data_IF_597376681510
#
_entry.id   IF_597376681510
#
_cell.length_a   1.000
_cell.length_b   1.000
_cell.length_c   1.000
_cell.angle_alpha   90.00
_cell.angle_beta   90.00
_cell.angle_gamma   90.00
#
_symmetry.space_group_name_H-M   'P 1'
#
loop_
_entity.id
_entity.type
_entity.pdbx_description
1 polymer ?
#
# COMPACT_ATOMS: atom_id res chain seq x y z
N UNK A 1 14.15 14.22 15.84
CA UNK A 1 13.97 13.67 14.23
C UNK A 1 13.07 14.05 13.31
N UNK A 2 12.29 14.34 14.00
CA UNK A 2 10.76 14.76 13.01
C UNK A 2 11.24 16.36 12.93
N UNK A 3 11.77 17.04 13.77
CA UNK A 3 12.29 18.11 14.02
C UNK A 3 12.61 18.91 12.31
N UNK A 4 13.75 18.11 11.59
CA UNK A 4 13.75 18.25 10.08
C UNK A 4 12.84 18.56 8.96
N UNK A 5 11.79 18.16 9.55
CA UNK A 5 10.40 18.50 9.06
C UNK A 5 10.31 20.11 8.61
N UNK A 6 10.18 20.75 9.97
CA UNK A 6 10.07 22.01 10.45
C UNK A 6 10.48 22.97 9.24
N UNK A 7 12.14 22.49 9.38
CA UNK A 7 13.23 23.16 8.39
C UNK A 7 12.85 22.98 7.17
N UNK A 8 12.49 21.67 6.53
CA UNK A 8 11.98 21.51 5.00
C UNK A 8 11.08 22.50 4.62
N UNK A 9 9.49 22.45 5.69
CA UNK A 9 8.98 23.18 5.57
C UNK A 9 8.97 24.84 5.32
N UNK A 10 9.88 24.93 6.01
CA UNK A 10 10.27 26.70 6.08
C UNK A 10 11.28 26.56 4.78
N UNK A 11 11.85 26.38 3.96
CA UNK A 11 12.89 26.43 2.92
C UNK A 11 12.11 25.86 2.02
N UNK A 12 11.44 25.12 1.82
CA UNK A 12 10.49 24.14 0.19
C UNK A 12 9.02 25.01 0.50
N UNK A 13 8.37 25.52 1.68
CA UNK A 13 6.82 26.28 0.81
C UNK A 13 7.25 27.88 1.70
N UNK A 14 8.18 28.12 2.33
CA UNK A 14 8.43 29.43 2.76
C UNK A 14 7.65 29.78 3.88
N UNK A 15 6.70 28.90 4.92
CA UNK A 15 5.84 28.35 6.15
C UNK A 15 7.19 28.77 6.87
N UNK A 16 7.01 29.40 7.74
CA UNK A 16 7.72 29.65 8.94
C UNK A 16 7.08 29.42 10.09
N UNK A 17 7.53 28.14 10.70
CA UNK A 17 6.33 27.57 11.82
C UNK A 17 7.09 28.24 13.13
N UNK A 18 5.90 28.43 14.28
CA UNK A 18 6.18 29.22 15.51
C UNK A 18 5.80 27.69 16.70
N UNK A 19 6.70 27.75 17.41
CA UNK A 19 6.67 26.58 18.57
C UNK A 19 5.34 26.94 19.35
N UNK A 20 4.35 25.84 19.04
CA UNK A 20 3.38 26.25 20.26
C UNK A 20 3.74 26.16 21.47
N UNK A 21 3.57 26.91 22.53
CA UNK A 21 3.69 26.75 24.59
C UNK A 21 2.16 25.71 24.97
N UNK A 22 2.61 24.53 25.48
CA UNK A 22 1.29 24.12 25.59
C UNK A 22 1.73 24.69 27.37
N UNK A 23 0.08 25.58 27.53
CA UNK A 23 -0.50 26.14 29.00
C UNK A 23 -1.74 24.88 29.25
N UNK A 24 -1.50 24.70 30.46
CA UNK A 24 -2.70 23.14 31.01
C UNK A 24 -2.17 22.26 31.80
N UNK A 25 -2.96 21.15 32.27
CA UNK A 25 -3.01 20.58 33.19
C UNK A 25 -3.03 19.33 32.46
N UNK A 26 -2.02 18.53 32.26
CA UNK A 26 -2.18 17.42 31.33
C UNK A 26 -2.86 16.05 32.20
N UNK A 27 -4.27 15.46 31.73
CA UNK A 27 -4.63 14.80 32.57
C UNK A 27 -4.70 13.45 32.08
N UNK A 28 -3.76 12.18 32.62
CA UNK A 28 -4.11 10.85 32.20
C UNK A 28 -4.94 10.37 32.09
N UNK A 29 -5.06 9.83 30.48
CA UNK A 29 -6.45 9.36 29.77
C UNK A 29 -5.96 7.59 29.67
N UNK A 30 -4.50 7.41 29.82
CA UNK A 30 -4.51 6.00 29.27
C UNK A 30 -5.16 5.10 30.19
N UNK A 31 -5.07 5.12 31.71
CA UNK A 31 -5.62 4.30 32.15
C UNK A 31 -7.39 3.94 31.90
N UNK A 32 -7.76 4.89 31.88
CA UNK A 32 -9.52 5.01 31.25
C UNK A 32 -9.31 4.38 29.85
N UNK A 33 -8.72 4.94 28.77
CA UNK A 33 -8.40 4.09 27.38
C UNK A 33 -8.03 2.25 27.55
N UNK A 34 -6.97 2.53 28.76
CA UNK A 34 -6.63 0.90 29.02
C UNK A 34 -7.92 0.61 29.25
N UNK A 35 -8.92 0.95 29.99
CA UNK A 35 -10.28 -0.31 30.90
C UNK A 35 -11.07 -0.29 29.66
N UNK A 36 -11.31 1.14 28.84
CA UNK A 36 -12.53 0.84 27.39
C UNK A 36 -11.78 -0.39 26.87
N UNK A 37 -10.49 -0.72 26.67
CA UNK A 37 -10.20 -1.75 25.65
C UNK A 37 -9.94 -2.90 26.50
N UNK A 38 -10.24 -3.28 27.57
CA UNK A 38 -10.20 -4.43 28.56
C UNK A 38 -11.65 -4.54 28.58
N UNK A 39 -13.04 -4.00 28.66
CA UNK A 39 -14.49 -4.26 28.56
C UNK A 39 -14.58 -4.35 27.41
N UNK A 40 -14.12 -4.39 26.09
CA UNK A 40 -14.41 -4.45 24.78
C UNK A 40 -13.41 -5.02 23.89
N UNK A 41 -13.52 -6.11 23.46
CA UNK A 41 -12.95 -6.66 22.11
C UNK A 41 -12.79 -5.83 20.77
N UNK A 42 -13.77 -5.32 20.67
CA UNK A 42 -14.10 -4.13 19.25
C UNK A 42 -13.47 -3.24 19.68
N UNK A 43 -13.14 -2.37 20.77
CA UNK A 43 -12.21 -1.20 20.96
C UNK A 43 -10.71 -1.64 20.87
N UNK A 44 -10.35 -2.91 21.51
CA UNK A 44 -9.08 -3.42 21.38
C UNK A 44 -8.75 -3.58 19.93
N UNK A 45 -9.55 -4.61 18.94
CA UNK A 45 -8.86 -4.84 17.75
C UNK A 45 -8.89 -3.67 16.83
N UNK A 46 -9.73 -2.03 17.24
CA UNK A 46 -9.59 -1.17 16.48
C UNK A 46 -8.33 -0.38 16.72
N UNK A 47 -8.45 0.02 17.96
CA UNK A 47 -6.65 -0.09 18.85
C UNK A 47 -5.50 -0.06 17.95
N UNK A 48 -5.34 -1.99 17.75
CA UNK A 48 -4.68 -2.54 16.85
C UNK A 48 -4.76 -2.49 15.28
N UNK A 49 -5.42 -1.93 15.04
CA UNK A 49 -5.45 -1.59 13.23
C UNK A 49 -5.22 -0.25 13.11
N UNK A 50 -5.85 0.33 14.01
CA UNK A 50 -5.45 1.82 13.81
C UNK A 50 -4.19 2.05 14.10
N UNK A 51 -3.43 1.59 15.14
CA UNK A 51 -1.83 1.30 15.05
C UNK A 51 -1.30 1.04 13.64
N UNK A 52 -1.76 -0.17 13.57
CA UNK A 52 -1.09 -1.17 12.18
C UNK A 52 -1.19 0.33 10.84
N UNK A 53 -2.31 0.65 10.51
CA UNK A 53 -2.61 1.72 9.48
C UNK A 53 -1.66 3.31 9.63
N UNK A 54 -1.54 3.55 10.92
CA UNK A 54 -0.36 4.80 11.44
C UNK A 54 1.20 3.71 10.48
N UNK A 55 1.68 2.79 11.41
CA UNK A 55 3.05 2.67 10.90
C UNK A 55 3.32 2.31 9.23
N UNK A 56 2.27 1.63 8.62
CA UNK A 56 1.79 1.50 7.39
C UNK A 56 1.81 3.10 7.03
N UNK A 57 0.87 3.97 7.36
CA UNK A 57 1.09 5.67 6.54
C UNK A 57 2.52 5.90 6.90
N UNK A 58 3.23 5.85 7.65
CA UNK A 58 4.37 6.61 8.29
C UNK A 58 5.31 5.93 6.94
N UNK A 59 5.38 4.44 6.94
CA UNK A 59 5.95 3.88 5.91
C UNK A 59 6.30 4.13 4.69
N UNK A 60 5.03 4.46 3.86
CA UNK A 60 4.31 4.99 2.62
C UNK A 60 4.54 6.41 2.58
N UNK A 61 5.13 7.58 3.52
CA UNK A 61 5.16 8.52 3.36
C UNK A 61 6.08 9.36 2.42
N UNK A 62 6.26 10.59 1.51
CA UNK A 62 6.39 10.82 0.55
C UNK A 62 8.21 11.33 1.01
N UNK A 63 8.35 12.32 1.87
CA UNK A 63 9.18 11.94 2.97
C UNK A 63 10.02 11.13 3.48
N UNK A 64 10.02 9.92 2.92
CA UNK A 64 11.08 8.94 3.52
C UNK A 64 12.40 9.24 4.38
N UNK A 65 13.09 10.09 3.58
CA UNK A 65 14.36 10.60 4.21
C UNK A 65 13.98 11.06 5.64
N UNK A 66 13.37 11.62 5.98
CA UNK A 66 12.84 12.90 7.13
C UNK A 66 12.11 11.98 7.97
N UNK A 67 11.38 10.96 7.77
CA UNK A 67 10.24 9.68 8.62
C UNK A 67 11.17 8.67 8.36
N UNK A 68 12.05 8.65 8.97
CA UNK A 68 12.33 6.81 8.94
C UNK A 68 11.79 5.66 10.01
N UNK A 69 11.18 5.26 9.43
CA UNK A 69 10.36 3.82 10.32
C UNK A 69 11.74 3.35 11.75
N UNK A 70 12.72 3.34 11.61
CA UNK A 70 13.68 2.84 11.75
C UNK A 70 13.88 3.53 13.45
N UNK A 71 13.58 5.09 13.50
CA UNK A 71 13.88 5.80 14.60
C UNK A 71 12.62 6.11 15.07
N UNK A 72 11.41 5.49 14.48
CA UNK A 72 10.40 5.66 15.34
C UNK A 72 10.30 5.37 16.67
N UNK A 73 9.99 6.09 17.98
CA UNK A 73 9.70 5.24 18.89
C UNK A 73 8.07 4.36 19.16
N UNK A 74 8.44 3.25 18.30
CA UNK A 74 6.97 1.73 18.41
C UNK A 74 6.67 1.87 19.48
N UNK A 75 7.62 1.77 20.76
CA UNK A 75 6.83 1.52 22.13
C UNK A 75 5.97 2.59 22.56
N UNK A 76 6.73 4.27 22.26
CA UNK A 76 5.62 5.54 23.21
C UNK A 76 4.76 5.31 22.02
N UNK A 77 4.55 5.26 21.08
CA UNK A 77 3.52 5.10 19.75
C UNK A 77 2.36 4.12 20.31
N UNK A 78 2.81 2.95 20.54
CA UNK A 78 2.06 2.40 21.11
C UNK A 78 1.48 2.45 22.66
N UNK A 79 2.52 2.82 23.39
CA UNK A 79 1.27 3.98 24.39
C UNK A 79 0.36 4.61 24.25
N UNK A 80 0.26 5.71 23.00
CA UNK A 80 -0.37 6.78 22.63
C UNK A 80 -1.43 6.21 22.01
N UNK A 81 -1.82 4.61 21.74
CA UNK A 81 -2.90 4.47 20.80
C UNK A 81 -3.53 3.25 22.07
N UNK A 82 -2.77 3.46 23.80
CA UNK A 82 -3.33 2.45 24.59
C UNK A 82 -3.04 1.07 24.34
N UNK A 83 -2.70 0.61 23.43
CA UNK A 83 -2.29 -1.01 23.61
C UNK A 83 -2.26 -1.98 24.11
N UNK A 84 -2.42 -2.85 24.53
CA UNK A 84 -2.65 -4.25 25.86
C UNK A 84 -0.91 -4.81 25.15
N UNK A 85 -1.23 -5.22 24.03
CA UNK A 85 -0.05 -6.07 23.35
C UNK A 85 0.20 -5.61 22.04
N UNK A 86 1.66 -5.80 21.80
CA UNK A 86 2.36 -5.35 20.29
C UNK A 86 1.69 -6.20 19.34
N UNK A 87 1.19 -6.24 17.94
CA UNK A 87 0.99 -6.89 17.09
C UNK A 87 2.26 -7.33 16.47
N UNK A 88 1.42 -8.43 15.61
CA UNK A 88 2.10 -9.22 14.55
C UNK A 88 2.30 -8.80 13.30
N UNK A 89 3.17 -7.52 12.93
CA UNK A 89 3.07 -6.84 11.42
C UNK A 89 5.35 -7.38 11.19
N UNK A 90 5.46 -7.27 9.65
CA UNK A 90 6.65 -7.25 9.40
C UNK A 90 7.46 -6.16 9.70
N UNK A 91 6.85 -5.15 9.57
CA UNK A 91 7.59 -3.61 10.48
C UNK A 91 8.23 -4.08 11.72
N UNK A 92 7.79 -4.68 12.47
CA UNK A 92 8.24 -4.64 13.73
C UNK A 92 9.04 -6.63 13.84
N UNK A 93 8.93 -7.24 12.85
CA UNK A 93 9.83 -8.41 12.91
C UNK A 93 11.10 -8.42 13.26
N UNK A 94 11.93 -8.81 14.27
CA UNK A 94 13.13 -8.84 14.55
C UNK A 94 13.44 -7.66 15.32
N UNK A 95 12.52 -6.84 16.00
CA UNK A 95 12.78 -5.32 17.10
C UNK A 95 12.91 -6.15 18.33
N UNK A 96 13.25 -5.90 19.77
CA UNK A 96 12.87 -5.37 20.74
C UNK A 96 12.03 -4.40 21.29
N UNK A 97 11.38 -4.17 22.08
CA UNK A 97 10.89 -3.28 22.34
C UNK A 97 10.79 -2.87 24.26
N UNK A 98 12.37 -2.63 24.49
CA UNK A 98 12.31 -2.51 25.95
C UNK A 98 11.03 -1.58 26.48
N UNK A 99 10.73 -0.61 25.87
CA UNK A 99 9.74 0.83 26.01
C UNK A 99 8.43 0.23 26.82
N UNK A 100 8.14 -0.89 25.65
CA UNK A 100 6.38 -1.16 26.11
C UNK A 100 6.23 -2.65 26.93
N UNK A 101 5.56 -1.69 28.22
CA UNK A 101 5.13 -2.73 29.33
C UNK A 101 3.70 -3.20 28.80
N UNK A 102 4.15 -4.92 28.20
CA UNK A 102 3.11 -5.55 28.22
C UNK A 102 2.08 -5.60 29.41
N UNK A 103 0.78 -5.70 29.22
CA UNK A 103 -0.59 -6.48 30.28
C UNK A 103 -0.34 -7.28 30.30
N UNK A 104 -0.09 -8.16 31.95
CA UNK A 104 -0.43 -9.46 32.17
C UNK A 104 -1.19 -10.57 31.93
N UNK A 105 -2.61 -9.72 31.46
CA UNK A 105 -3.69 -10.14 30.87
C UNK A 105 -3.42 -10.92 29.91
N UNK A 106 -4.08 -11.83 29.95
CA UNK A 106 -4.57 -12.90 28.35
C UNK A 106 -5.27 -11.99 27.66
N UNK A 107 -4.69 -11.30 26.38
CA UNK A 107 -5.39 -10.88 25.85
C UNK A 107 -6.38 -11.49 24.91
N UNK A 108 -6.34 -13.12 24.46
CA UNK A 108 -7.86 -13.67 24.05
C UNK A 108 -8.71 -14.13 24.67
N UNK A 109 -8.67 -13.87 25.82
CA UNK A 109 -10.10 -14.22 26.69
C UNK A 109 -10.71 -12.42 26.77
N UNK A 110 -10.43 -11.62 26.20
CA UNK A 110 -11.23 -10.53 26.03
C UNK A 110 -12.51 -10.75 25.27
N UNK A 111 -13.81 -10.75 25.50
CA UNK A 111 -15.05 -10.59 24.79
C UNK A 111 -15.41 -9.67 23.94
N UNK A 112 -15.98 -9.58 22.81
CA UNK A 112 -16.69 -8.87 22.57
C UNK A 112 -18.11 -8.68 23.16
N UNK A 113 -18.27 -7.55 23.47
CA UNK A 113 -19.45 -6.63 23.80
C UNK A 113 -20.86 -7.25 23.15
N UNK A 114 -21.33 -7.44 22.04
CA UNK A 114 -21.94 -7.75 20.64
C UNK A 114 -21.65 -9.22 21.22
N UNK A 115 -22.94 -10.08 21.07
CA UNK A 115 -23.56 -10.99 21.66
C UNK A 115 -23.33 -11.64 19.80
N UNK A 116 -23.84 -11.34 18.76
CA UNK A 116 -23.77 -11.74 17.26
C UNK A 116 -22.23 -11.59 17.19
N UNK A 117 -21.79 -10.68 17.20
CA UNK A 117 -20.24 -10.94 16.73
C UNK A 117 -19.04 -11.93 17.45
N UNK A 118 -19.40 -11.94 18.92
CA UNK A 118 -18.29 -13.05 19.92
C UNK A 118 -18.66 -14.44 18.95
N UNK A 119 -20.62 -15.01 18.99
CA UNK A 119 -20.49 -16.13 17.98
C UNK A 119 -19.78 -16.38 16.68
N UNK A 120 -19.73 -15.35 15.69
CA UNK A 120 -18.89 -15.38 14.82
C UNK A 120 -17.64 -15.69 14.92
N UNK A 121 -16.73 -15.44 15.68
CA UNK A 121 -15.72 -15.16 16.89
C UNK A 121 -15.06 -16.86 16.72
N UNK A 122 -16.19 -17.38 17.70
CA UNK A 122 -15.88 -18.72 17.86
C UNK A 122 -15.99 -19.55 17.04
N UNK A 123 -16.97 -19.02 16.28
CA UNK A 123 -17.30 -19.83 15.11
C UNK A 123 -16.10 -20.03 14.18
N UNK A 124 -15.36 -18.62 13.79
CA UNK A 124 -14.04 -18.30 13.31
C UNK A 124 -12.92 -18.97 13.67
N UNK A 125 -12.77 -19.50 15.35
CA UNK A 125 -11.62 -19.68 16.08
C UNK A 125 -11.68 -21.19 16.19
N UNK A 126 -13.02 -21.65 16.02
CA UNK A 126 -12.98 -23.32 15.87
C UNK A 126 -12.33 -23.43 14.20
N UNK A 127 -12.75 -23.17 13.04
CA UNK A 127 -12.30 -22.94 11.93
C UNK A 127 -10.93 -22.86 11.78
N UNK A 128 -10.38 -22.20 12.36
CA UNK A 128 -8.66 -21.70 12.31
C UNK A 128 -8.18 -22.84 13.01
N UNK A 129 -8.78 -23.62 14.38
CA UNK A 129 -7.90 -24.67 15.09
C UNK A 129 -8.50 -25.83 13.99
N UNK A 130 -9.25 -26.01 13.40
CA UNK A 130 -9.66 -27.52 12.48
C UNK A 130 -8.88 -27.64 11.50
N UNK A 131 -8.68 -25.95 10.82
CA UNK A 131 -7.32 -25.69 10.05
C UNK A 131 -5.55 -26.20 10.31
N UNK A 132 -5.26 -25.96 11.33
CA UNK A 132 -4.21 -25.95 11.71
C UNK A 132 -4.32 -27.18 12.36
N UNK A 133 -5.19 -28.52 12.15
CA UNK A 133 -4.90 -29.91 12.68
C UNK A 133 -4.98 -30.53 11.84
N UNK A 134 -5.44 -29.89 10.49
CA UNK A 134 -4.91 -30.06 8.69
C UNK A 134 -3.13 -30.12 8.60
N UNK A 135 -2.89 -30.73 7.65
CA UNK A 135 -1.71 -30.61 7.61
C UNK A 135 -1.57 -29.66 6.02
N UNK A 136 -0.37 -28.78 6.38
CA UNK A 136 -0.10 -27.73 5.68
C UNK A 136 -0.39 -28.45 3.83
N UNK A 137 -1.32 -27.81 3.41
CA UNK A 137 -1.19 -27.69 2.41
C UNK A 137 0.11 -28.21 1.24
N UNK A 138 0.58 -28.75 0.32
CA UNK A 138 1.57 -29.33 0.21
C UNK A 138 2.17 -27.28 -1.14
N UNK A 139 2.70 -26.82 -0.65
CA UNK A 139 3.37 -26.21 -1.16
C UNK A 139 3.49 -26.16 -2.60
N UNK A 140 2.74 -25.72 -3.27
CA UNK A 140 2.63 -25.69 -4.96
C UNK A 140 3.82 -25.27 -5.06
N UNK A 141 4.66 -26.52 -5.21
CA UNK A 141 5.61 -26.54 -6.58
C UNK A 141 5.55 -25.47 -7.80
N UNK A 142 6.11 -24.08 -8.20
CA UNK A 142 6.46 -23.50 -9.52
C UNK A 142 6.40 -24.96 -10.54
N UNK A 143 5.48 -25.06 -10.72
CA UNK A 143 5.50 -26.28 -12.02
C UNK A 143 5.81 -25.73 -13.41
N UNK A 144 7.39 -25.52 -13.44
CA UNK A 144 7.82 -24.54 -14.67
C UNK A 144 7.15 -25.93 -15.72
N UNK A 145 6.80 -26.70 -16.41
CA UNK A 145 6.73 -27.52 -17.27
C UNK A 145 5.16 -28.00 -17.40
N UNK A 146 4.34 -27.19 -17.89
CA UNK A 146 3.07 -27.07 -18.08
C UNK A 146 3.06 -27.92 -19.32
N UNK A 147 2.36 -28.58 -19.78
CA UNK A 147 1.94 -29.20 -20.85
C UNK A 147 1.35 -28.31 -22.21
N UNK A 148 1.94 -27.85 -22.89
CA UNK A 148 2.10 -26.88 -24.11
C UNK A 148 0.18 -26.72 -24.61
N UNK A 149 -0.38 -27.56 -24.20
CA UNK A 149 -1.83 -27.98 -24.70
C UNK A 149 -2.17 -26.81 -23.53
N UNK A 150 -2.06 -26.39 -22.08
CA UNK A 150 -2.30 -25.92 -20.85
C UNK A 150 -1.98 -24.52 -21.32
N UNK A 151 -0.60 -24.21 -21.80
CA UNK A 151 -0.14 -23.16 -22.43
C UNK A 151 -0.58 -21.84 -23.36
N UNK A 152 -1.76 -22.65 -24.57
CA UNK A 152 -2.10 -22.64 -26.01
C UNK A 152 -3.69 -22.12 -25.08
N UNK A 153 -3.71 -22.58 -24.86
CA UNK A 153 -5.44 -22.46 -24.24
C UNK A 153 -5.44 -21.59 -23.02
N UNK A 154 -4.52 -21.05 -22.48
CA UNK A 154 -3.86 -19.75 -21.71
C UNK A 154 -4.13 -18.51 -22.56
N UNK A 155 -2.98 -18.95 -23.17
CA UNK A 155 -2.43 -17.68 -24.52
C UNK A 155 -3.93 -17.34 -24.89
N UNK A 156 -4.78 -18.11 -25.51
CA UNK A 156 -5.87 -18.42 -26.38
C UNK A 156 -6.99 -17.59 -25.60
N UNK A 157 -7.19 -17.86 -24.21
CA UNK A 157 -8.34 -17.15 -23.45
C UNK A 157 -7.37 -15.52 -23.29
N UNK A 158 -6.52 -15.67 -22.33
CA UNK A 158 -5.61 -14.42 -22.62
C UNK A 158 -6.01 -13.29 -23.69
N UNK A 159 -5.91 -14.00 -24.81
CA UNK A 159 -6.19 -12.85 -26.36
C UNK A 159 -7.39 -12.79 -26.49
N UNK A 160 -8.70 -13.96 -26.09
CA UNK A 160 -10.06 -13.58 -26.66
C UNK A 160 -10.09 -12.31 -25.66
N UNK A 161 -9.96 -12.57 -24.01
CA UNK A 161 -10.25 -11.33 -23.32
C UNK A 161 -9.14 -9.80 -23.52
N UNK A 162 -8.63 -9.87 -23.83
CA UNK A 162 -8.02 -8.49 -25.06
C UNK A 162 -8.38 -8.22 -25.99
N UNK A 163 -9.00 -8.90 -26.83
CA UNK A 163 -9.55 -8.55 -27.85
C UNK A 163 -11.09 -8.29 -27.75
N UNK A 164 -11.79 -8.63 -26.72
CA UNK A 164 -13.04 -8.12 -26.15
C UNK A 164 -12.61 -6.95 -25.68
N UNK A 165 -11.74 -6.54 -24.47
CA UNK A 165 -11.67 -5.17 -23.96
C UNK A 165 -10.69 -3.67 -25.08
N UNK A 166 -10.54 -4.59 -26.21
CA UNK A 166 -9.99 -3.56 -26.98
C UNK A 166 -11.23 -3.08 -28.32
N UNK A 167 -12.06 -4.05 -28.44
CA UNK A 167 -13.43 -3.91 -28.83
C UNK A 167 -14.34 -3.23 -28.04
N UNK A 168 -14.34 -3.05 -26.85
CA UNK A 168 -15.04 -1.88 -25.47
C UNK A 168 -14.09 -0.85 -25.50
N UNK A 169 -12.98 -0.58 -25.63
CA UNK A 169 -12.07 0.45 -25.58
C UNK A 169 -12.02 1.48 -26.85
N UNK A 170 -12.42 0.75 -28.27
CA UNK A 170 -12.55 1.20 -29.39
C UNK A 170 -12.97 1.66 -30.13
N UNK A 171 -13.97 2.06 -29.35
CA UNK A 171 -15.41 2.93 -30.15
C UNK A 171 -15.41 4.28 -30.03
N UNK A 172 -14.38 4.88 -29.99
CA UNK A 172 -14.30 6.12 -30.27
C UNK A 172 -12.51 7.41 -30.24
N UNK A 173 -11.80 6.40 -31.00
CA UNK A 173 -10.55 6.82 -31.53
C UNK A 173 -10.45 5.93 -32.93
N UNK A 174 -10.63 6.99 -33.74
CA UNK A 174 -10.36 6.43 -35.10
C UNK A 174 -9.25 6.08 -35.62
N UNK A 175 -9.11 4.82 -35.84
CA UNK A 175 -7.80 4.30 -35.84
C UNK A 175 -7.07 4.52 -37.39
N UNK A 176 -7.14 5.83 -37.36
CA UNK A 176 -6.07 6.73 -38.68
C UNK A 176 -5.15 7.30 -37.30
N UNK A 177 -5.88 8.42 -36.43
CA UNK A 177 -5.28 9.19 -35.87
C UNK A 177 -4.02 8.42 -34.56
N UNK A 178 -4.13 6.71 -34.49
CA UNK A 178 -3.32 6.45 -33.77
C UNK A 178 -2.52 5.32 -34.31
N UNK A 179 -2.63 4.94 -35.47
CA UNK A 179 -1.34 4.80 -36.57
C UNK A 179 -0.76 6.07 -37.15
N UNK A 180 -1.00 7.24 -37.47
CA UNK A 180 -0.69 8.50 -37.55
C UNK A 180 1.05 8.60 -36.14
N UNK A 181 0.24 8.27 -35.06
CA UNK A 181 1.11 8.67 -33.82
C UNK A 181 1.77 8.03 -33.35
N UNK A 182 1.42 6.52 -33.94
CA UNK A 182 3.14 4.97 -34.12
C UNK A 182 3.54 5.79 -35.46
N UNK A 183 3.68 6.05 -35.94
CA UNK A 183 4.60 6.50 -37.21
C UNK A 183 5.14 7.56 -36.68
N UNK A 184 4.83 8.58 -36.08
CA UNK A 184 5.92 9.81 -35.48
C UNK A 184 6.35 9.17 -34.42
N UNK A 185 6.01 8.33 -33.71
CA UNK A 185 6.91 7.71 -32.56
C UNK A 185 7.90 6.85 -32.81
N UNK A 186 8.40 6.30 -34.82
CA UNK A 186 9.10 5.64 -34.86
C UNK A 186 9.94 6.46 -35.75
N UNK A 187 9.71 7.66 -36.31
CA UNK A 187 10.42 8.52 -36.77
C UNK A 187 11.42 9.63 -35.69
N UNK A 188 11.05 9.52 -34.52
CA UNK A 188 11.24 10.12 -33.62
C UNK A 188 12.40 9.43 -33.02
N UNK A 189 12.06 8.35 -32.83
CA UNK A 189 12.97 7.03 -32.37
C UNK A 189 14.35 6.33 -33.37
N UNK A 190 14.17 6.99 -34.80
CA UNK A 190 15.07 6.59 -35.63
C UNK A 190 16.01 8.04 -35.40
N UNK A 191 15.40 9.25 -35.14
CA UNK A 191 16.17 10.14 -34.92
C UNK A 191 17.34 10.16 -33.64
N UNK A 192 16.37 9.73 -32.73
CA UNK A 192 17.09 9.49 -31.12
C UNK A 192 18.30 8.88 -31.14
N UNK A 193 18.14 7.11 -32.08
CA UNK A 193 19.31 6.26 -32.97
C UNK A 193 20.24 7.23 -33.66
N UNK A 194 20.01 8.15 -34.65
CA UNK A 194 20.87 8.79 -35.27
C UNK A 194 20.92 7.91 -36.85
N UNK A 195 19.81 7.69 -37.12
CA UNK A 195 19.86 6.87 -38.40
C UNK A 195 18.99 7.58 -39.23
N UNK A 196 18.61 8.85 -38.88
CA UNK A 196 18.32 10.07 -39.97
C UNK A 196 18.37 10.60 -39.25
N UNK A 197 18.97 11.69 -40.43
CA UNK A 197 19.43 13.80 -40.11
C UNK A 197 18.18 14.57 -39.39
N UNK A 198 18.53 15.41 -38.85
CA UNK A 198 17.68 16.37 -38.00
C UNK A 198 16.19 17.19 -39.71
N UNK A 199 17.63 17.35 -40.85
CA UNK A 199 16.60 18.17 -42.08
C UNK A 199 16.59 16.72 -42.94
N UNK A 200 15.81 15.66 -42.52
CA UNK A 200 15.42 14.94 -43.16
C UNK A 200 14.50 14.11 -42.83
N UNK A 201 14.47 14.56 -41.06
CA UNK A 201 13.14 14.16 -39.90
C UNK A 201 12.10 15.54 -40.44
N UNK A 202 12.60 16.98 -40.48
CA UNK A 202 11.68 17.55 -40.63
C UNK A 202 10.78 17.38 -42.00
N UNK A 203 11.77 17.23 -42.90
CA UNK A 203 11.10 17.05 -44.52
C UNK A 203 10.29 16.08 -44.46
N UNK A 204 10.20 15.03 -43.63
CA UNK A 204 8.87 13.80 -43.92
C UNK A 204 7.97 13.88 -43.23
N UNK A 205 8.12 15.07 -41.57
CA UNK A 205 6.99 15.44 -40.79
C UNK A 205 6.36 16.37 -41.70
N UNK A 206 7.04 17.32 -41.86
CA UNK A 206 6.46 18.93 -43.09
C UNK A 206 6.09 17.56 -44.46
N UNK A 207 5.50 16.58 -44.44
CA UNK A 207 5.13 16.02 -46.11
C UNK A 207 3.82 15.28 -45.52
N UNK A 208 3.83 14.87 -44.36
CA UNK A 208 2.60 13.92 -43.70
C UNK A 208 2.24 15.17 -43.64
N UNK A 209 1.97 16.12 -42.90
CA UNK A 209 1.11 16.98 -42.82
C UNK A 209 0.68 18.29 -43.66
N UNK A 210 1.10 18.32 -44.93
CA UNK A 210 1.00 18.65 -46.01
C UNK A 210 -0.29 17.88 -47.04
N UNK A 211 -0.03 16.62 -46.71
CA UNK A 211 -0.94 15.73 -47.38
C UNK A 211 -2.70 15.69 -47.07
N UNK A 212 -2.77 16.06 -45.26
CA UNK A 212 -3.93 16.32 -45.40
C UNK A 212 -5.33 17.83 -45.85
N UNK A 213 -3.67 18.90 -46.43
CA UNK A 213 -4.75 20.01 -46.53
C UNK A 213 -5.41 20.33 -48.67
N UNK A 214 -5.15 18.91 -48.99
CA UNK A 214 -5.24 18.97 -50.28
C UNK A 214 -6.66 17.50 -51.23
#
# INVERSE_FOLDING_TARGET
>A
MEEAYVNFLSINQKCPLQRLQLSGQQLDVLPRVKALSLADRAMFDRGMRAFVSFVQAYAKHECSLIFRIKDLDLARLARGFALLRMPKMPELKGKTFPGFTRTPLDTDAIRYKDKQREKLRQKMLLERQEKLKEPPPPRRSFIKNKSWSKQTTKKERRRKRSAKRKLEEGSDVEDEDMKELLDDTRLLKRLKKGKISKEDFEKQMASESGAEEA
#
